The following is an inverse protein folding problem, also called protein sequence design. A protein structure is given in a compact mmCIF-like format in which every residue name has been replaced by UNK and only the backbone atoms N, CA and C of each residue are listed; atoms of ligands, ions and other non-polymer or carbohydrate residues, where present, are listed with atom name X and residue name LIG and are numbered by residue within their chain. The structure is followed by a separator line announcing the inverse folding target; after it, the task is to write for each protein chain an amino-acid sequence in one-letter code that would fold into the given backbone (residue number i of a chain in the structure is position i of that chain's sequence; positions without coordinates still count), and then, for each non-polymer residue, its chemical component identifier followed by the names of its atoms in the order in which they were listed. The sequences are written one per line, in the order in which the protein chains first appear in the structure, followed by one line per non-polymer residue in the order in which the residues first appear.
data_IF_708204470072
#
_entry.id   IF_708204470072
#
_cell.length_a   1.000
_cell.length_b   1.000
_cell.length_c   1.000
_cell.angle_alpha   90.00
_cell.angle_beta   90.00
_cell.angle_gamma   90.00
#
_symmetry.space_group_name_H-M   'P 1'
#
loop_
_entity.id
_entity.type
_entity.pdbx_description
1 polymer ?
#
# COMPACT_ATOMS: atom_id res chain seq x y z
N UNK A 1 -13.78 -36.79 23.63
CA UNK A 1 -12.20 -36.17 24.19
C UNK A 1 -13.22 -34.61 25.23
N UNK A 2 -12.66 -35.04 26.44
CA UNK A 2 -13.35 -33.74 27.08
C UNK A 2 -12.23 -32.74 27.20
N UNK A 3 -12.60 -31.37 26.83
CA UNK A 3 -11.90 -30.16 26.84
C UNK A 3 -11.85 -29.63 28.19
N UNK A 4 -10.40 -29.73 28.88
CA UNK A 4 -10.42 -28.80 29.85
C UNK A 4 -10.21 -27.60 30.03
N UNK A 5 -10.35 -26.16 30.76
CA UNK A 5 -10.06 -25.03 30.60
C UNK A 5 -8.83 -24.73 30.14
N UNK A 6 -7.54 -25.83 30.68
CA UNK A 6 -6.39 -25.54 30.54
C UNK A 6 -6.05 -25.69 29.06
N UNK A 7 -6.72 -26.84 28.35
CA UNK A 7 -6.74 -27.19 27.25
C UNK A 7 -7.82 -26.39 25.99
N UNK A 8 -8.51 -25.22 26.37
CA UNK A 8 -8.83 -24.24 25.50
C UNK A 8 -7.66 -23.33 25.68
N UNK A 9 -7.55 -22.56 26.94
CA UNK A 9 -6.58 -21.31 26.91
C UNK A 9 -5.60 -21.92 26.49
N UNK A 10 -5.18 -22.42 26.14
CA UNK A 10 -3.62 -23.31 25.10
C UNK A 10 -3.84 -23.24 23.84
N UNK A 11 -5.47 -23.65 23.43
CA UNK A 11 -5.74 -23.69 22.11
C UNK A 11 -6.22 -21.96 21.51
N UNK A 12 -6.28 -21.16 22.10
CA UNK A 12 -6.65 -20.15 22.06
C UNK A 12 -5.07 -18.99 22.31
N UNK A 13 -4.47 -19.65 23.03
CA UNK A 13 -2.98 -19.10 23.00
C UNK A 13 -2.12 -19.02 21.86
N UNK A 14 -2.49 -20.56 20.91
CA UNK A 14 -1.24 -21.69 20.19
C UNK A 14 -1.88 -20.85 18.60
N UNK A 15 -3.10 -21.01 18.73
CA UNK A 15 -3.92 -20.53 17.57
C UNK A 15 -3.48 -18.97 17.09
N UNK A 16 -3.14 -18.06 17.49
CA UNK A 16 -2.82 -16.90 17.76
C UNK A 16 -1.57 -16.29 17.89
N UNK A 17 -0.81 -17.33 18.35
CA UNK A 17 0.73 -16.96 17.90
C UNK A 17 1.38 -18.35 16.98
N UNK A 18 0.78 -19.03 16.44
CA UNK A 18 1.50 -19.47 15.22
C UNK A 18 0.97 -18.82 13.86
N UNK A 19 0.70 -17.64 13.91
CA UNK A 19 0.71 -16.40 13.17
C UNK A 19 2.13 -15.75 13.50
N UNK A 20 3.00 -15.95 13.75
CA UNK A 20 4.76 -15.49 14.13
C UNK A 20 5.68 -16.66 13.74
N UNK A 21 5.19 -18.29 14.24
CA UNK A 21 6.30 -18.82 13.57
C UNK A 21 5.92 -19.19 12.39
N UNK A 22 5.69 -18.72 11.04
CA UNK A 22 5.74 -18.74 9.41
C UNK A 22 7.23 -18.28 8.90
N UNK A 23 8.39 -18.43 9.55
CA UNK A 23 9.60 -18.29 9.24
C UNK A 23 10.09 -19.53 8.93
N UNK A 24 9.79 -20.17 8.11
CA UNK A 24 10.64 -21.46 7.41
C UNK A 24 11.71 -21.13 6.67
N UNK A 25 12.85 -21.59 7.46
CA UNK A 25 13.95 -22.06 6.75
C UNK A 25 14.08 -23.00 5.59
N UNK A 26 14.86 -22.43 4.61
CA UNK A 26 15.46 -23.21 3.46
C UNK A 26 14.38 -22.65 1.85
N UNK A 27 15.37 -21.93 1.20
CA UNK A 27 15.54 -22.15 -0.47
C UNK A 27 14.82 -21.94 -1.66
N UNK A 28 15.16 -20.66 -1.98
CA UNK A 28 15.59 -20.46 -3.47
C UNK A 28 13.75 -20.48 -4.30
N UNK A 29 13.62 -18.74 -4.19
CA UNK A 29 13.69 -18.33 -5.80
C UNK A 29 13.06 -18.11 -6.78
N UNK A 30 11.95 -17.33 -6.72
CA UNK A 30 11.42 -16.09 -7.89
C UNK A 30 10.53 -15.30 -7.67
N UNK A 31 10.63 -13.81 -8.76
CA UNK A 31 9.96 -12.51 -8.48
C UNK A 31 8.65 -12.82 -8.48
N UNK A 32 8.04 -11.51 -7.48
CA UNK A 32 6.71 -11.20 -8.05
C UNK A 32 6.21 -10.59 -9.04
N UNK A 33 5.19 -10.50 -10.09
CA UNK A 33 4.66 -10.15 -10.58
C UNK A 33 3.08 -9.99 -10.11
N UNK A 34 2.49 -9.04 -10.22
CA UNK A 34 1.00 -8.64 -9.38
C UNK A 34 0.08 -8.93 -9.89
N UNK A 35 -0.89 -8.97 -9.12
CA UNK A 35 -2.55 -8.94 -8.97
C UNK A 35 -3.25 -10.00 -8.66
N UNK A 36 -4.47 -9.65 -8.16
CA UNK A 36 -5.28 -10.33 -7.42
C UNK A 36 -5.60 -11.05 -6.41
N UNK A 37 -6.53 -10.96 -5.22
CA UNK A 37 -6.44 -12.15 -4.59
C UNK A 37 -7.83 -12.68 -4.52
N UNK A 38 -8.47 -14.06 -3.89
CA UNK A 38 -7.68 -14.81 -2.92
C UNK A 38 -7.82 -16.09 -2.88
N UNK A 39 -6.69 -16.99 -3.17
CA UNK A 39 -6.46 -18.46 -3.26
C UNK A 39 -5.92 -18.49 -2.75
N UNK A 40 -4.82 -17.91 -1.48
CA UNK A 40 -3.98 -17.83 -0.78
C UNK A 40 -4.70 -17.94 0.78
N UNK A 41 -6.07 -17.78 1.06
CA UNK A 41 -6.66 -17.71 1.83
C UNK A 41 -6.96 -18.97 2.43
N UNK A 42 -7.30 -20.61 1.24
CA UNK A 42 -7.64 -21.44 1.62
C UNK A 42 -6.60 -22.80 1.91
N UNK A 43 -5.27 -22.54 1.52
CA UNK A 43 -4.81 -23.31 1.45
C UNK A 43 -3.65 -23.48 2.75
N UNK A 44 -3.21 -21.93 3.38
CA UNK A 44 -2.75 -21.94 4.29
C UNK A 44 -3.89 -22.43 5.67
N UNK A 45 -5.18 -22.85 5.74
CA UNK A 45 -6.02 -23.36 6.59
C UNK A 45 -6.02 -24.66 6.70
N UNK A 46 -5.08 -25.39 5.87
CA UNK A 46 -4.35 -27.18 6.39
C UNK A 46 -3.48 -26.95 6.83
N UNK A 47 -2.59 -26.13 7.36
CA UNK A 47 -1.04 -26.08 7.82
C UNK A 47 -1.25 -25.41 9.13
N UNK A 48 -2.10 -24.01 9.44
CA UNK A 48 -2.03 -23.57 10.64
C UNK A 48 -2.35 -24.75 11.62
N UNK A 49 -3.75 -25.53 11.25
CA UNK A 49 -4.19 -25.99 12.00
C UNK A 49 -3.36 -27.72 12.25
N UNK A 50 -2.47 -27.94 11.34
CA UNK A 50 -1.54 -28.83 11.78
C UNK A 50 -0.42 -28.55 12.59
N UNK A 51 0.23 -27.08 12.83
CA UNK A 51 0.84 -26.69 13.84
C UNK A 51 0.65 -26.42 15.10
N UNK A 52 -0.77 -25.85 15.13
CA UNK A 52 -1.54 -25.34 16.40
C UNK A 52 -1.90 -27.38 17.01
N UNK A 53 -1.89 -28.19 16.37
CA UNK A 53 -2.32 -29.82 17.06
C UNK A 53 -0.50 -30.11 17.48
N UNK A 54 0.41 -30.07 16.92
CA UNK A 54 1.49 -29.96 17.06
C UNK A 54 1.82 -28.98 18.28
N UNK A 55 1.65 -28.52 18.47
CA UNK A 55 1.71 -27.09 19.91
C UNK A 55 1.18 -27.66 20.80
N UNK A 56 -0.17 -28.09 20.30
CA UNK A 56 -1.05 -28.79 21.43
C UNK A 56 -0.47 -30.31 22.03
N UNK A 57 -0.15 -30.93 20.97
CA UNK A 57 0.86 -32.39 21.63
C UNK A 57 2.17 -32.20 22.27
N UNK A 58 3.01 -31.27 22.17
CA UNK A 58 4.49 -30.97 22.84
C UNK A 58 3.95 -30.46 24.14
N UNK A 59 2.81 -29.58 24.39
CA UNK A 59 2.05 -29.71 26.17
C UNK A 59 1.42 -30.90 26.32
N UNK A 60 1.38 -31.98 25.90
CA UNK A 60 0.80 -33.46 26.64
C UNK A 60 -0.80 -33.33 26.06
N UNK A 61 -1.06 -32.61 25.18
CA UNK A 61 -2.69 -32.57 25.00
C UNK A 61 -2.57 -33.18 23.77
N UNK A 62 -3.37 -34.50 23.72
CA UNK A 62 -3.52 -35.28 22.25
C UNK A 62 -5.06 -34.92 21.06
N UNK A 63 -4.40 -33.62 20.77
CA UNK A 63 -5.94 -33.26 19.80
C UNK A 63 -5.37 -33.28 17.94
N UNK A 64 -6.39 -33.68 17.55
CA UNK A 64 -6.55 -33.90 16.18
C UNK A 64 -6.40 -32.59 15.39
N UNK A 65 -5.63 -31.84 14.27
CA UNK A 65 -6.27 -30.47 13.94
C UNK A 65 -8.02 -29.91 13.29
N UNK A 66 -8.39 -31.33 13.29
CA UNK A 66 -9.59 -30.87 12.88
C UNK A 66 -10.69 -30.60 14.26
N UNK A 67 -10.19 -31.49 15.54
CA UNK A 67 -10.43 -30.97 16.53
C UNK A 67 -10.55 -29.44 17.24
N UNK A 68 -9.16 -29.08 16.72
CA UNK A 68 -8.56 -27.67 17.27
C UNK A 68 -9.66 -26.92 16.35
N UNK A 69 -9.56 -26.98 14.95
CA UNK A 69 -10.16 -26.09 14.41
C UNK A 69 -12.08 -26.24 14.35
N UNK A 70 -12.56 -26.88 14.99
CA UNK A 70 -14.12 -27.58 15.24
C UNK A 70 -14.44 -26.62 17.01
N UNK A 71 -13.45 -26.89 17.71
CA UNK A 71 -13.15 -26.22 18.84
C UNK A 71 -13.43 -24.82 18.86
N UNK A 72 -11.96 -24.27 17.97
CA UNK A 72 -12.33 -22.82 17.93
C UNK A 72 -12.74 -22.35 16.92
N UNK A 73 -13.78 -22.63 16.21
CA UNK A 73 -15.02 -22.16 15.63
C UNK A 73 -16.25 -22.31 16.26
N UNK A 74 -16.56 -22.96 17.80
CA UNK A 74 -17.44 -22.44 18.40
C UNK A 74 -17.61 -21.54 19.10
N UNK A 75 -16.24 -21.35 19.74
CA UNK A 75 -15.83 -20.68 21.03
C UNK A 75 -15.94 -18.91 19.92
N UNK A 76 -15.29 -19.23 18.75
CA UNK A 76 -15.69 -17.72 18.19
C UNK A 76 -16.85 -17.95 17.61
N UNK A 77 -17.53 -18.33 17.22
CA UNK A 77 -19.26 -18.09 16.74
C UNK A 77 -19.82 -17.98 18.50
N UNK A 78 -19.75 -18.64 19.32
CA UNK A 78 -20.26 -17.59 20.61
C UNK A 78 -19.90 -16.24 21.40
N UNK A 79 -18.60 -16.20 20.82
CA UNK A 79 -18.02 -14.61 21.22
C UNK A 79 -18.50 -13.84 20.09
N UNK A 80 -18.56 -13.99 19.28
CA UNK A 80 -19.61 -13.20 17.19
C UNK A 80 -21.21 -13.02 18.20
N UNK A 81 -22.09 -13.85 18.88
CA UNK A 81 -23.40 -14.14 18.82
C UNK A 81 -22.89 -12.82 20.10
N UNK A 82 -22.58 -13.20 21.61
CA UNK A 82 -22.64 -12.23 22.61
C UNK A 82 -22.38 -11.03 21.90
N UNK A 83 -21.20 -10.52 21.05
CA UNK A 83 -21.10 -9.29 21.05
C UNK A 83 -22.13 -8.50 19.73
N UNK A 84 -23.04 -9.65 18.91
CA UNK A 84 -24.38 -9.36 17.89
C UNK A 84 -25.15 -8.95 19.03
N UNK A 85 -25.24 -9.45 20.55
CA UNK A 85 -25.95 -9.06 21.26
C UNK A 85 -26.17 -8.03 21.96
N UNK A 86 -25.42 -7.67 22.41
CA UNK A 86 -24.45 -6.64 23.62
C UNK A 86 -23.69 -5.11 22.70
N UNK A 87 -22.85 -5.64 21.68
CA UNK A 87 -22.48 -4.95 20.76
C UNK A 87 -21.08 -5.10 21.43
N UNK A 88 -19.85 -5.07 20.95
CA UNK A 88 -18.63 -5.26 21.03
C UNK A 88 -17.84 -4.47 22.19
N UNK A 89 -18.21 -3.12 22.49
CA UNK A 89 -17.87 -2.48 23.86
C UNK A 89 -18.51 -2.55 24.91
N UNK A 90 -19.95 -3.07 24.90
CA UNK A 90 -20.59 -3.35 26.24
C UNK A 90 -20.77 -4.86 26.50
N UNK A 91 -20.19 -5.63 25.25
CA UNK A 91 -19.93 -7.39 26.11
C UNK A 91 -18.95 -7.10 26.79
N UNK A 92 -17.78 -6.52 26.68
CA UNK A 92 -16.72 -6.52 27.63
C UNK A 92 -17.40 -5.93 29.46
N UNK A 93 -17.71 -5.12 29.43
CA UNK A 93 -18.57 -4.75 30.66
C UNK A 93 -19.50 -5.48 31.24
N UNK A 94 -20.14 -6.04 30.25
CA UNK A 94 -21.61 -7.08 31.13
C UNK A 94 -20.57 -8.36 31.25
N UNK A 95 -19.96 -8.58 30.71
CA UNK A 95 -18.60 -10.11 31.37
C UNK A 95 -18.26 -9.70 32.37
N UNK A 96 -17.39 -8.38 33.04
CA UNK A 96 -16.85 -8.29 34.16
C UNK A 96 -18.20 -8.24 35.17
N UNK A 97 -19.28 -7.32 34.95
CA UNK A 97 -20.66 -7.24 36.02
C UNK A 97 -21.47 -7.66 35.35
N UNK A 98 -22.14 -8.49 35.29
CA UNK A 98 -23.29 -9.83 34.52
C UNK A 98 -24.61 -8.44 35.32
N UNK A 99 -24.63 -7.97 36.25
CA UNK A 99 -25.83 -7.08 36.81
C UNK A 99 -25.91 -5.73 36.08
N UNK A 100 -24.80 -5.49 35.08
CA UNK A 100 -25.43 -4.51 34.14
C UNK A 100 -26.23 -4.85 33.10
N UNK A 101 -26.43 -6.43 32.90
CA UNK A 101 -27.44 -6.60 32.35
C UNK A 101 -28.80 -6.22 32.27
N UNK A 102 -29.77 -6.57 33.80
CA UNK A 102 -30.79 -6.18 34.42
C UNK A 102 -30.98 -4.35 34.01
N UNK A 103 -29.90 -3.31 34.03
CA UNK A 103 -29.87 -1.79 33.62
C UNK A 103 -29.96 -1.49 32.57
N UNK A 104 -29.80 -2.55 31.18
CA UNK A 104 -29.56 -2.24 29.77
C UNK A 104 -30.93 -2.20 29.06
N UNK A 105 -31.40 -1.33 28.46
CA UNK A 105 -32.30 -1.44 27.16
C UNK A 105 -32.47 -2.69 26.25
N UNK A 106 -33.02 -3.75 26.85
CA UNK A 106 -32.65 -5.07 25.69
C UNK A 106 -33.69 -5.87 26.00
N UNK A 107 -34.42 -5.90 25.22
CA UNK A 107 -35.88 -7.50 25.23
C UNK A 107 -34.99 -8.52 26.34
N UNK A 108 -35.96 -8.79 27.32
CA UNK A 108 -36.28 -9.56 27.81
C UNK A 108 -35.55 -10.60 27.58
N UNK A 109 -35.55 -11.50 26.11
CA UNK A 109 -35.22 -12.80 25.53
C UNK A 109 -33.72 -12.17 25.18
N UNK A 110 -33.52 -11.43 24.33
CA UNK A 110 -32.38 -11.36 24.09
C UNK A 110 -30.90 -11.12 25.30
N UNK A 111 -31.88 -10.36 26.98
CA UNK A 111 -31.36 -10.34 28.16
C UNK A 111 -30.50 -11.99 28.58
N UNK A 112 -31.65 -12.42 28.39
CA UNK A 112 -31.66 -14.06 29.11
C UNK A 112 -30.60 -15.13 27.92
N UNK A 113 -31.09 -14.65 26.85
CA UNK A 113 -29.86 -15.60 25.33
C UNK A 113 -28.50 -15.23 26.18
N UNK A 114 -28.06 -13.72 25.85
CA UNK A 114 -26.66 -13.30 26.74
C UNK A 114 -26.45 -13.90 28.17
N UNK A 115 -27.56 -13.92 28.96
CA UNK A 115 -26.97 -14.69 30.56
C UNK A 115 -26.71 -16.08 30.50
N UNK A 116 -27.57 -16.80 29.14
CA UNK A 116 -27.03 -17.82 29.03
C UNK A 116 -25.38 -18.28 28.74
N UNK A 117 -25.24 -17.54 27.64
CA UNK A 117 -24.16 -17.17 26.72
C UNK A 117 -22.31 -17.41 27.55
N UNK A 118 -23.02 -16.00 28.82
CA UNK A 118 -22.16 -15.52 29.74
C UNK A 118 -21.95 -16.83 30.89
N UNK A 119 -22.90 -17.35 31.10
CA UNK A 119 -22.72 -18.75 32.23
C UNK A 119 -22.18 -19.57 31.78
N UNK A 120 -21.86 -19.98 30.26
CA UNK A 120 -21.19 -20.68 29.97
C UNK A 120 -19.81 -20.83 30.68
N UNK A 121 -19.02 -21.56 30.92
CA UNK A 121 -17.81 -21.60 31.74
C UNK A 121 -16.60 -21.91 30.73
N UNK A 122 -17.31 -22.15 29.71
CA UNK A 122 -16.56 -22.00 28.32
C UNK A 122 -16.62 -20.85 27.29
N UNK A 123 -16.75 -19.40 27.85
CA UNK A 123 -16.75 -18.50 27.02
C UNK A 123 -15.59 -18.04 26.44
N UNK A 124 -14.31 -18.22 27.55
CA UNK A 124 -12.76 -17.58 27.39
C UNK A 124 -13.12 -16.01 26.54
N UNK A 125 -14.31 -15.12 27.24
CA UNK A 125 -14.29 -14.00 26.16
C UNK A 125 -12.92 -12.87 26.54
N UNK A 126 -12.32 -12.86 27.60
CA UNK A 126 -10.86 -12.42 27.75
C UNK A 126 -9.88 -12.40 26.64
N UNK A 127 -9.83 -13.73 26.60
CA UNK A 127 -8.94 -14.14 25.56
C UNK A 127 -9.53 -14.08 24.08
N UNK A 128 -10.64 -14.44 24.09
CA UNK A 128 -11.06 -14.17 22.67
C UNK A 128 -11.32 -12.81 21.99
N UNK A 129 -11.25 -11.51 23.19
CA UNK A 129 -11.10 -10.25 22.90
C UNK A 129 -9.65 -9.82 22.31
N UNK A 130 -8.87 -10.71 23.42
CA UNK A 130 -7.43 -10.13 23.25
C UNK A 130 -7.07 -10.51 22.06
N UNK A 131 -7.61 -11.65 21.45
CA UNK A 131 -7.09 -12.03 20.02
C UNK A 131 -7.50 -11.15 18.89
N UNK A 132 -8.85 -11.13 18.59
CA UNK A 132 -9.45 -10.06 18.14
C UNK A 132 -9.04 -8.69 18.15
N UNK A 133 -8.46 -8.21 19.17
CA UNK A 133 -7.65 -6.90 19.09
C UNK A 133 -5.97 -7.10 18.52
N UNK A 134 -5.52 -8.44 18.83
CA UNK A 134 -4.21 -8.45 18.57
C UNK A 134 -4.41 -8.47 17.18
N UNK A 135 -5.57 -9.50 16.31
CA UNK A 135 -5.53 -9.35 14.64
C UNK A 135 -5.77 -7.83 13.99
N UNK A 136 -6.62 -6.75 14.77
CA UNK A 136 -6.72 -5.76 14.04
C UNK A 136 -5.36 -4.45 14.08
N UNK A 137 -4.88 -5.13 15.31
CA UNK A 137 -3.50 -4.52 15.64
C UNK A 137 -2.62 -4.98 14.19
N UNK A 138 -2.49 -6.16 14.13
CA UNK A 138 -2.14 -6.40 12.50
C UNK A 138 -2.16 -6.03 11.59
N UNK A 139 -3.33 -6.33 11.21
CA UNK A 139 -4.16 -5.60 9.91
C UNK A 139 -3.77 -3.94 9.65
N UNK A 140 -4.47 -3.54 11.10
CA UNK A 140 -3.55 -1.81 10.97
C UNK A 140 -1.59 -1.51 10.78
N UNK A 141 -1.03 -2.40 11.32
CA UNK A 141 0.10 -2.13 10.53
C UNK A 141 0.68 -2.56 9.32
N UNK A 142 0.18 -3.88 8.75
CA UNK A 142 -0.02 -4.09 7.26
C UNK A 142 -0.49 -3.53 6.69
N UNK A 143 -1.65 -2.15 6.75
CA UNK A 143 -2.26 -1.19 5.94
C UNK A 143 -1.21 0.27 6.12
N UNK A 144 -0.62 -0.12 7.32
CA UNK A 144 0.10 1.48 7.63
C UNK A 144 1.13 0.92 6.43
N UNK A 145 2.14 0.29 6.64
CA UNK A 145 3.03 -0.35 5.71
C UNK A 145 2.88 -0.09 3.94
N UNK A 146 1.79 -0.47 4.11
CA UNK A 146 1.09 -0.23 2.30
C UNK A 146 1.14 0.99 1.81
N UNK A 147 0.81 2.36 2.97
CA UNK A 147 0.88 3.57 2.60
C UNK A 147 2.12 3.98 2.93
N UNK A 148 3.02 3.81 3.56
CA UNK A 148 4.25 4.45 3.35
C UNK A 148 5.08 3.72 2.43
N UNK A 149 4.88 2.60 1.83
CA UNK A 149 4.99 1.75 0.43
C UNK A 149 4.64 2.52 -0.54
N UNK A 150 3.32 3.25 -0.81
CA UNK A 150 2.93 4.14 -1.52
C UNK A 150 3.65 5.39 -2.05
N UNK A 151 4.09 6.12 -0.83
CA UNK A 151 4.60 7.16 0.12
C UNK A 151 5.98 7.57 -0.54
N UNK A 152 6.29 6.18 -0.56
CA UNK A 152 8.24 5.93 -0.98
C UNK A 152 8.07 6.22 -2.78
N UNK A 153 6.73 5.28 -3.11
CA UNK A 153 7.19 5.79 -4.63
C UNK A 153 6.53 7.06 -5.25
N UNK A 154 5.96 7.22 -4.66
CA UNK A 154 5.22 9.19 -4.76
C UNK A 154 6.69 9.42 -4.47
N UNK A 155 7.52 9.56 -3.83
CA UNK A 155 8.31 10.47 -3.10
C UNK A 155 9.52 10.54 -4.21
N UNK A 156 9.68 9.25 -4.54
CA UNK A 156 10.86 8.80 -5.57
C UNK A 156 10.42 9.58 -6.88
N UNK A 157 8.98 9.51 -7.19
CA UNK A 157 8.56 9.91 -8.61
C UNK A 157 8.68 11.45 -8.91
N UNK A 158 8.20 12.19 -7.65
CA UNK A 158 7.96 13.51 -7.48
C UNK A 158 9.71 14.04 -7.41
N UNK A 159 10.51 13.64 -6.64
CA UNK A 159 11.86 14.16 -6.66
C UNK A 159 12.53 13.85 -8.20
N UNK A 160 11.91 12.70 -8.93
CA UNK A 160 12.42 12.66 -10.21
C UNK A 160 12.14 13.56 -11.46
N UNK A 161 10.47 14.12 -11.41
CA UNK A 161 9.80 15.30 -11.86
C UNK A 161 10.29 16.55 -11.72
N UNK A 162 10.41 16.73 -10.55
CA UNK A 162 10.89 18.02 -9.99
C UNK A 162 12.55 18.56 -10.88
N UNK A 163 13.58 17.27 -10.84
CA UNK A 163 14.70 17.31 -11.64
C UNK A 163 14.95 17.23 -13.08
N UNK A 164 13.86 16.45 -13.58
CA UNK A 164 13.00 17.06 -15.38
C UNK A 164 13.16 18.63 -15.16
N UNK A 165 11.93 18.59 -14.36
CA UNK A 165 11.52 20.49 -14.70
C UNK A 165 12.57 21.06 -15.13
N UNK A 166 13.87 20.88 -13.19
CA UNK A 166 14.91 21.82 -13.49
C UNK A 166 15.70 21.90 -14.75
N UNK A 167 16.01 20.48 -16.00
CA UNK A 167 16.93 20.16 -16.58
C UNK A 167 16.13 21.28 -17.84
N UNK A 168 14.39 21.01 -18.00
CA UNK A 168 13.97 21.77 -18.83
C UNK A 168 13.90 23.05 -18.76
N UNK A 169 13.91 23.65 -17.48
CA UNK A 169 14.60 25.44 -17.36
C UNK A 169 15.88 25.86 -18.03
N UNK A 170 16.37 25.00 -17.05
CA UNK A 170 17.89 25.42 -18.09
C UNK A 170 18.50 25.00 -19.63
N UNK A 171 17.60 24.38 -20.17
CA UNK A 171 17.63 23.75 -21.66
C UNK A 171 16.80 24.99 -22.35
N UNK A 172 15.99 25.47 -21.82
CA UNK A 172 14.97 26.66 -22.54
C UNK A 172 16.18 27.90 -21.95
N UNK A 173 16.74 28.12 -20.77
CA UNK A 173 17.59 29.19 -21.13
C UNK A 173 18.70 28.83 -21.82
N UNK A 174 19.46 28.15 -22.25
CA UNK A 174 20.86 28.05 -22.80
C UNK A 174 20.06 28.54 -24.20
N UNK A 175 18.92 27.94 -24.71
CA UNK A 175 18.10 28.00 -26.43
C UNK A 175 17.34 29.82 -26.32
N UNK A 176 17.27 30.38 -25.17
CA UNK A 176 17.58 31.66 -24.94
C UNK A 176 18.31 32.60 -25.37
N UNK A 177 19.40 31.94 -24.68
CA UNK A 177 20.76 32.51 -24.93
C UNK A 177 21.60 32.34 -25.67
N UNK A 178 21.45 31.08 -27.00
CA UNK A 178 21.72 30.92 -27.85
C UNK A 178 20.91 31.58 -29.10
N UNK A 179 19.62 32.15 -28.91
CA UNK A 179 18.67 32.73 -30.11
C UNK A 179 18.62 34.76 -29.87
N UNK A 180 19.46 35.07 -28.44
CA UNK A 180 20.31 36.34 -28.79
C UNK A 180 21.85 36.39 -29.31
N UNK A 181 22.04 35.19 -28.69
CA UNK A 181 23.36 34.89 -29.77
C UNK A 181 23.29 35.43 -30.76
N UNK A 182 22.42 34.37 -31.69
CA UNK A 182 22.47 34.62 -33.53
C UNK A 182 21.84 35.81 -33.59
N UNK A 183 20.60 36.60 -32.93
CA UNK A 183 20.14 38.21 -33.28
C UNK A 183 21.61 39.23 -32.89
N UNK A 184 22.39 38.67 -32.53
CA UNK A 184 23.31 39.69 -31.89
C UNK A 184 23.94 39.73 -33.52
N UNK A 185 24.81 38.23 -34.25
CA UNK A 185 25.65 38.08 -35.07
C UNK A 185 24.70 38.72 -36.52
N UNK A 186 23.53 38.25 -36.30
CA UNK A 186 22.74 39.07 -37.71
C UNK A 186 22.76 40.47 -37.38
N UNK A 187 22.67 41.20 -36.23
CA UNK A 187 22.38 42.54 -36.32
C UNK A 187 24.09 43.12 -36.76
N UNK A 188 24.92 42.28 -36.21
CA UNK A 188 26.79 42.80 -36.90
C UNK A 188 26.96 42.03 -37.84
N UNK A 189 26.45 41.45 -38.95
CA UNK A 189 26.40 41.23 -40.08
C UNK A 189 25.46 42.15 -41.10
N UNK A 190 24.56 42.57 -40.28
CA UNK A 190 23.56 43.55 -41.07
C UNK A 190 24.48 44.87 -41.45
N UNK A 191 25.34 45.75 -40.00
CA UNK A 191 25.93 46.57 -39.77
C UNK A 191 27.17 46.45 -40.88
N UNK A 192 28.12 44.67 -40.51
CA UNK A 192 29.04 44.99 -41.54
C UNK A 192 28.30 45.40 -43.26
N UNK A 193 27.75 44.73 -43.92
CA UNK A 193 27.08 44.97 -45.07
C UNK A 193 26.47 46.88 -45.07
N UNK A 194 25.87 47.55 -43.88
CA UNK A 194 25.46 48.70 -44.32
C UNK A 194 27.24 50.02 -44.04
N UNK A 195 27.98 49.03 -43.65
CA UNK A 195 29.08 50.04 -43.37
C UNK A 195 29.92 49.67 -44.73
N UNK A 196 30.42 48.36 -45.34
CA UNK A 196 30.63 48.32 -46.74
C UNK A 196 30.03 48.97 -47.75
N UNK A 197 29.19 49.85 -47.53
CA UNK A 197 28.51 50.97 -48.40
C UNK A 197 29.09 52.12 -48.59
N UNK A 198 29.98 52.66 -47.88
CA UNK A 198 30.53 53.82 -47.80
C UNK A 198 32.43 53.96 -47.77
N UNK A 199 32.87 52.84 -48.20
CA UNK A 199 34.32 53.36 -48.80
C UNK A 199 35.02 52.78 -49.53
N UNK A 200 35.01 53.28 -50.73
CA UNK A 200 35.59 52.46 -52.17
C UNK A 200 37.23 51.73 -51.82
N UNK A 201 37.38 50.78 -52.37
CA UNK A 201 38.60 49.89 -52.67
C UNK A 201 38.86 48.87 -51.96
N UNK A 202 38.98 47.60 -52.50
CA UNK A 202 38.37 45.86 -52.26
C UNK A 202 39.02 45.53 -51.61
N UNK A 203 38.71 44.72 -51.18
CA UNK A 203 39.44 43.52 -50.69
C UNK A 203 38.18 41.85 -50.02
N UNK A 204 37.29 41.02 -50.96
CA UNK A 204 37.34 40.48 -50.36
C UNK A 204 36.84 39.94 -48.90
N UNK A 205 35.89 40.58 -48.22
CA UNK A 205 35.12 40.12 -46.65
C UNK A 205 34.09 38.82 -47.44
N UNK A 206 34.81 37.86 -47.35
CA UNK A 206 33.87 36.16 -47.28
C UNK A 206 33.35 35.67 -46.06
N UNK A 207 32.37 35.98 -45.48
CA UNK A 207 32.62 35.34 -44.44
C UNK A 207 33.00 34.05 -44.40
N UNK A 208 34.26 33.73 -44.03
CA UNK A 208 34.53 31.95 -44.07
C UNK A 208 33.43 30.87 -44.04
N UNK A 209 33.40 30.17 -45.34
CA UNK A 209 32.09 28.99 -45.27
C UNK A 209 31.91 28.10 -44.24
N UNK A 210 33.62 28.23 -43.50
CA UNK A 210 33.34 27.30 -42.50
C UNK A 210 32.33 27.77 -40.76
N UNK A 211 32.06 28.71 -40.67
CA UNK A 211 31.14 29.69 -39.80
C UNK A 211 29.94 29.26 -40.32
N UNK A 212 29.34 29.65 -41.41
CA UNK A 212 27.92 29.53 -42.08
C UNK A 212 27.80 27.44 -42.39
N UNK A 213 28.75 26.85 -42.28
CA UNK A 213 28.31 25.42 -41.84
C UNK A 213 28.46 24.96 -40.72
N UNK A 214 29.06 26.01 -39.05
CA UNK A 214 28.98 25.50 -37.92
C UNK A 214 27.23 26.21 -38.06
N UNK A 215 27.09 26.86 -38.17
CA UNK A 215 25.33 27.73 -37.82
C UNK A 215 24.24 26.50 -38.51
N UNK A 216 24.81 26.10 -39.78
CA UNK A 216 23.78 24.99 -40.02
C UNK A 216 23.63 23.82 -39.88
N UNK A 217 25.02 23.35 -38.97
CA UNK A 217 24.57 22.32 -38.18
C UNK A 217 24.29 22.30 -37.14
N UNK A 218 24.00 23.08 -36.33
CA UNK A 218 23.47 23.17 -34.90
C UNK A 218 22.32 23.47 -34.90
N UNK A 219 21.63 23.96 -35.86
CA UNK A 219 20.12 24.25 -36.19
C UNK A 219 20.12 22.47 -36.48
N UNK A 220 20.06 21.70 -37.49
CA UNK A 220 19.83 20.54 -37.66
C UNK A 220 19.62 19.56 -36.25
N UNK A 221 20.47 19.36 -35.39
CA UNK A 221 20.41 18.29 -33.95
C UNK A 221 19.45 19.17 -33.21
N UNK A 222 18.94 20.72 -32.98
CA UNK A 222 17.73 21.13 -32.38
C UNK A 222 16.12 20.81 -33.02
N UNK A 223 16.09 20.40 -34.56
CA UNK A 223 14.95 20.04 -34.75
C UNK A 223 14.31 18.85 -34.29
N UNK A 224 14.95 17.57 -34.42
CA UNK A 224 15.01 15.97 -34.19
C UNK A 224 14.42 15.62 -32.26
N UNK A 225 14.72 17.23 -31.33
CA UNK A 225 14.16 17.20 -29.89
C UNK A 225 12.91 18.06 -29.65
N UNK A 226 12.38 18.58 -30.83
CA UNK A 226 10.93 18.78 -30.67
C UNK A 226 10.18 17.22 -31.08
N UNK A 227 9.88 16.36 -30.10
CA UNK A 227 8.27 15.61 -29.90
C UNK A 227 7.35 16.65 -29.82
N UNK A 228 5.98 16.46 -30.60
CA UNK A 228 5.06 17.10 -29.98
C UNK A 228 4.91 16.87 -28.77
N UNK A 229 4.49 17.69 -27.65
CA UNK A 229 3.89 17.50 -26.22
C UNK A 229 2.32 16.89 -26.41
N UNK A 230 2.84 15.22 -26.22
CA UNK A 230 1.63 14.50 -26.06
C UNK A 230 1.31 14.48 -24.62
N UNK A 231 -0.19 15.49 -24.84
CA UNK A 231 -1.57 15.39 -23.85
C UNK A 231 -1.19 14.57 -22.73
N UNK A 232 -0.79 14.32 -21.36
CA UNK A 232 -1.08 13.61 -20.48
C UNK A 232 -2.62 12.90 -20.51
N UNK A 233 -3.03 11.84 -20.97
CA UNK A 233 -4.08 11.44 -20.84
C UNK A 233 -4.52 11.21 -19.42
N UNK A 234 -5.57 12.03 -18.85
CA UNK A 234 -5.89 12.11 -17.17
C UNK A 234 -6.66 11.28 -17.74
N UNK A 235 -7.20 9.68 -16.98
CA UNK A 235 -8.11 9.42 -16.75
C UNK A 235 -9.34 9.61 -16.30
N UNK A 236 -10.70 9.99 -17.04
CA UNK A 236 -11.92 10.42 -16.51
C UNK A 236 -12.38 9.76 -14.98
N UNK A 237 -12.58 10.44 -14.13
CA UNK A 237 -13.10 9.88 -12.89
C UNK A 237 -14.56 9.77 -12.86
N UNK A 238 -15.58 9.27 -13.39
CA UNK A 238 -16.85 9.63 -13.74
C UNK A 238 -17.12 7.49 -13.72
N UNK A 239 -18.31 7.16 -13.03
CA UNK A 239 -19.21 7.62 -12.01
C UNK A 239 -19.22 6.87 -10.84
N UNK A 240 -18.99 7.12 -9.57
CA UNK A 240 -19.71 6.76 -8.68
C UNK A 240 -21.33 7.28 -8.98
N UNK A 241 -22.13 5.81 -9.18
CA UNK A 241 -23.52 6.47 -9.32
C UNK A 241 -24.48 5.37 -7.91
N UNK A 242 -24.61 6.21 -7.39
CA UNK A 242 -25.64 5.79 -6.31
C UNK A 242 -26.76 4.73 -7.01
N UNK A 243 -26.74 3.57 -6.22
CA UNK A 243 -27.96 2.52 -6.08
C UNK A 243 -28.21 2.08 -4.65
N UNK A 244 -30.10 2.57 -4.62
CA UNK A 244 -30.93 2.48 -3.36
C UNK A 244 -30.98 1.20 -3.19
#
# INVERSE_FOLDING_TARGET
MKWTDGMVRLLIQVVYHVGDDGGGAEAKGKKPAAASAPVSALLQKKGKWKSVSGAMMEKGFYVSPQQCEDKFNDLNKRYKRVNDLLGKGTACRVVENQALLDTMDLSPKAKEEARKLLNSKHLFFREMKAAELEEQRVAYQCRAFQLERQHFKWLRFSTNKEREMERMKLDNERLCLENDRMLLLLRQTELELAHGGSGGGGSSAAVPYAEQQLMLQNTNTNTNQRRPAEQPHIPNADHASATA
#
